data_IF_034946760804
#
_entry.id   IF_034946760804
#
_cell.length_a   1.000
_cell.length_b   1.000
_cell.length_c   1.000
_cell.angle_alpha   90.00
_cell.angle_beta   90.00
_cell.angle_gamma   90.00
#
_symmetry.space_group_name_H-M   'P 1'
#
loop_
_entity.id
_entity.type
_entity.pdbx_description
1 polymer ?
#
# COMPACT_ATOMS: atom_id res chain seq x y z
N UNK A 1 19.94 13.44 18.13
CA UNK A 1 18.36 12.20 17.20
C UNK A 1 18.70 11.60 15.92
N UNK A 2 19.40 12.31 15.15
CA UNK A 2 20.08 12.00 13.93
C UNK A 2 20.60 10.75 14.09
N UNK A 3 21.83 10.50 14.67
CA UNK A 3 22.71 9.50 14.73
C UNK A 3 22.33 8.52 15.24
N UNK A 4 21.43 8.39 16.20
CA UNK A 4 20.59 7.33 17.12
C UNK A 4 19.74 6.65 15.83
N UNK A 5 19.43 7.43 14.92
CA UNK A 5 17.99 6.82 13.49
C UNK A 5 19.36 6.05 12.59
N UNK A 6 20.07 6.88 12.22
CA UNK A 6 21.25 6.35 11.36
C UNK A 6 21.63 5.12 12.14
N UNK A 7 22.16 5.05 12.95
CA UNK A 7 22.72 3.54 13.56
C UNK A 7 21.56 2.50 13.82
N UNK A 8 20.62 2.95 14.18
CA UNK A 8 19.05 1.80 14.20
C UNK A 8 19.04 1.37 13.03
N UNK A 9 18.99 2.08 11.95
CA UNK A 9 18.98 1.95 10.73
C UNK A 9 19.88 1.09 10.09
N UNK A 10 20.81 0.93 10.55
CA UNK A 10 22.75 0.24 10.10
C UNK A 10 22.39 1.07 8.75
N UNK A 11 22.51 1.94 8.48
CA UNK A 11 22.47 3.24 7.32
C UNK A 11 22.33 2.77 6.13
N UNK A 12 21.15 1.43 5.78
CA UNK A 12 20.36 1.21 5.06
C UNK A 12 19.12 2.63 4.45
N UNK A 13 19.92 3.39 3.85
CA UNK A 13 18.66 4.57 3.77
C UNK A 13 18.14 5.20 2.30
N UNK A 14 18.49 3.89 1.36
CA UNK A 14 17.66 3.52 0.15
C UNK A 14 16.28 2.81 0.16
N UNK A 15 15.48 3.59 0.20
CA UNK A 15 14.46 2.88 0.07
C UNK A 15 13.55 3.08 -1.19
N UNK A 16 12.93 1.61 -1.70
CA UNK A 16 12.24 1.48 -3.21
C UNK A 16 11.05 1.35 -2.68
N UNK A 17 10.04 2.67 -3.27
CA UNK A 17 8.48 2.73 -3.09
C UNK A 17 7.75 1.88 -4.11
N UNK A 18 6.73 2.13 -3.84
CA UNK A 18 5.53 1.75 -4.89
C UNK A 18 5.16 3.00 -6.32
N UNK A 19 5.24 3.81 -6.09
CA UNK A 19 5.10 4.61 -6.48
C UNK A 19 5.32 4.63 -7.73
N UNK A 20 7.39 4.33 -7.83
CA UNK A 20 8.18 4.13 -8.97
C UNK A 20 7.46 3.41 -10.02
N UNK A 21 6.78 2.12 -9.64
CA UNK A 21 6.29 1.28 -10.80
C UNK A 21 4.35 1.46 -11.29
N UNK A 22 4.11 2.44 -10.33
CA UNK A 22 2.70 3.06 -10.83
C UNK A 22 2.83 3.72 -12.31
N UNK A 23 3.27 4.55 -12.87
CA UNK A 23 3.05 5.14 -14.36
C UNK A 23 3.70 4.33 -15.20
N UNK A 24 4.64 3.04 -15.08
CA UNK A 24 4.80 1.87 -16.05
C UNK A 24 3.27 0.80 -16.29
N UNK A 25 3.24 0.68 -15.05
CA UNK A 25 2.40 -0.29 -15.01
C UNK A 25 0.88 0.72 -15.27
N UNK A 26 0.48 1.66 -15.37
CA UNK A 26 -0.66 2.42 -15.74
C UNK A 26 -0.85 2.53 -17.47
N UNK A 27 0.37 2.65 -17.48
CA UNK A 27 1.12 2.74 -19.10
C UNK A 27 0.55 1.19 -19.77
N UNK A 28 1.24 0.13 -19.11
CA UNK A 28 0.94 -0.85 -20.42
C UNK A 28 -0.58 -1.82 -19.93
N UNK A 29 -0.86 -1.23 -18.69
CA UNK A 29 -2.45 -2.12 -18.22
C UNK A 29 -3.48 -1.03 -19.49
N UNK A 30 -3.14 0.02 -20.07
CA UNK A 30 -3.63 0.54 -20.73
C UNK A 30 -5.09 1.15 -20.33
N UNK A 31 -4.80 1.59 -18.78
CA UNK A 31 -6.00 2.00 -17.76
C UNK A 31 -5.32 3.44 -17.68
N UNK A 32 -4.85 4.44 -18.68
CA UNK A 32 -5.16 5.89 -18.39
C UNK A 32 -6.14 6.86 -18.53
N UNK A 33 -6.86 5.98 -17.34
CA UNK A 33 -7.74 7.64 -16.81
C UNK A 33 -7.41 8.36 -15.65
N UNK A 34 -7.23 9.16 -16.03
CA UNK A 34 -6.81 10.27 -14.71
C UNK A 34 -7.92 9.99 -13.12
N UNK A 35 -9.08 9.61 -13.20
CA UNK A 35 -9.84 9.29 -11.97
C UNK A 35 -9.02 7.43 -11.73
N UNK A 36 -8.54 6.97 -12.39
CA UNK A 36 -8.27 5.46 -12.24
C UNK A 36 -6.90 5.53 -11.16
N UNK A 37 -5.53 6.85 -11.95
CA UNK A 37 -4.57 7.32 -11.38
C UNK A 37 -4.49 7.86 -10.26
N UNK A 38 -5.85 8.73 -9.57
CA UNK A 38 -5.71 9.39 -8.74
C UNK A 38 -6.37 8.79 -7.60
N UNK A 39 -7.21 7.38 -7.94
CA UNK A 39 -7.72 6.32 -7.09
C UNK A 39 -6.44 4.90 -6.71
N UNK A 40 -5.44 5.34 -7.50
CA UNK A 40 -4.87 4.36 -7.55
C UNK A 40 -3.35 4.84 -6.27
N UNK A 41 -2.93 6.11 -6.80
CA UNK A 41 -2.31 6.55 -5.95
C UNK A 41 -3.01 7.06 -4.52
N UNK A 42 -4.25 7.11 -4.03
CA UNK A 42 -4.82 7.61 -2.54
C UNK A 42 -4.48 5.93 -2.24
N UNK A 43 -5.00 4.57 -2.73
CA UNK A 43 -4.46 3.52 -2.45
C UNK A 43 -3.15 3.57 -1.80
N UNK A 44 -1.82 3.05 -2.74
CA UNK A 44 -0.56 3.45 -2.50
C UNK A 44 -0.18 4.11 -1.40
N UNK A 45 -0.71 5.36 -0.84
CA UNK A 45 -0.42 6.43 0.01
C UNK A 45 -1.26 6.06 1.39
N UNK A 46 -2.31 4.89 1.30
CA UNK A 46 -2.96 4.59 2.40
C UNK A 46 -1.98 3.51 2.52
N UNK A 47 -1.50 2.58 2.03
CA UNK A 47 -0.15 1.27 2.19
C UNK A 47 0.65 1.82 3.25
N UNK A 48 0.58 2.81 3.47
CA UNK A 48 2.10 3.43 4.37
C UNK A 48 1.34 3.38 5.76
N UNK A 49 0.22 3.35 5.99
CA UNK A 49 -0.35 3.19 7.58
C UNK A 49 -0.30 1.99 7.94
N UNK A 50 0.27 0.63 6.95
CA UNK A 50 0.37 -0.97 7.12
C UNK A 50 1.94 -1.12 7.33
N UNK A 51 1.86 -2.44 7.55
CA UNK A 51 3.40 -2.92 7.10
C UNK A 51 3.87 -3.57 5.93
N UNK A 52 2.82 -3.51 5.00
CA UNK A 52 2.82 -4.19 3.39
C UNK A 52 4.56 -3.53 2.94
N UNK A 53 4.74 -2.30 2.99
CA UNK A 53 6.31 -2.15 2.55
C UNK A 53 7.56 -2.83 3.50
N UNK A 54 6.65 -3.38 4.08
CA UNK A 54 8.23 -4.28 5.16
C UNK A 54 8.19 -5.61 5.26
N UNK A 55 6.82 -5.87 4.12
CA UNK A 55 7.24 -7.40 4.02
C UNK A 55 7.13 -7.97 2.33
N UNK A 56 6.58 -6.90 1.67
CA UNK A 56 6.38 -7.36 0.23
C UNK A 56 7.12 -6.01 -0.70
N UNK A 57 7.47 -6.47 -1.56
CA UNK A 57 8.57 -5.99 -2.65
C UNK A 57 7.59 -4.70 -2.98
N UNK A 58 7.96 -3.59 -3.06
CA UNK A 58 6.65 -2.39 -3.43
C UNK A 58 6.21 -2.29 -4.65
N UNK A 59 6.42 -2.81 -5.99
CA UNK A 59 5.43 -3.53 -7.06
C UNK A 59 4.60 -4.26 -6.83
N UNK A 60 4.62 -5.33 -5.80
CA UNK A 60 3.33 -6.10 -5.61
C UNK A 60 2.37 -5.05 -4.98
N UNK A 61 3.15 -4.41 -4.18
CA UNK A 61 1.57 -3.20 -3.54
C UNK A 61 1.38 -2.21 -4.40
N UNK A 62 1.97 -2.06 -5.45
CA UNK A 62 1.77 -1.22 -7.23
C UNK A 62 0.61 -2.72 -7.69
N UNK A 63 0.43 -3.20 -7.95
CA UNK A 63 -0.41 -4.01 -8.51
C UNK A 63 -1.38 -4.52 -7.71
N UNK A 64 -1.46 -4.67 -6.04
CA UNK A 64 -2.83 -5.01 -5.64
C UNK A 64 -3.45 -3.61 -5.34
N UNK A 65 -3.27 -2.10 -5.39
CA UNK A 65 -3.49 -1.34 -6.16
C UNK A 65 -4.39 -0.78 -7.30
N UNK A 66 -3.67 -1.40 -7.79
CA UNK A 66 -4.56 -1.10 -9.27
C UNK A 66 -5.56 -2.49 -9.25
N UNK A 67 -5.45 -3.54 -8.64
CA UNK A 67 -6.28 -4.68 -8.67
C UNK A 67 -7.72 -4.53 -7.60
N UNK A 68 -7.34 -3.89 -6.78
CA UNK A 68 -8.41 -2.84 -6.55
C UNK A 68 -9.07 -1.84 -6.71
N UNK A 69 -8.43 -0.55 -7.36
CA UNK A 69 -8.98 0.28 -7.84
C UNK A 69 -9.82 -0.06 -9.16
N UNK A 70 -9.57 -1.70 -9.59
CA UNK A 70 -9.58 -2.05 -11.22
C UNK A 70 -11.09 -2.21 -10.82
N UNK A 71 -11.04 -2.98 -9.89
CA UNK A 71 -12.69 -3.58 -9.49
C UNK A 71 -13.30 -2.49 -8.66
N UNK A 72 -13.33 -1.84 -8.22
CA UNK A 72 -13.83 -0.35 -7.78
C UNK A 72 -14.25 0.54 -9.05
N UNK A 73 -13.65 0.47 -10.31
CA UNK A 73 -14.35 1.30 -10.96
C UNK A 73 -14.53 0.09 -12.18
N UNK A 74 -15.27 -1.11 -11.76
CA UNK A 74 -15.69 -2.02 -13.23
C UNK A 74 -14.61 -1.80 -14.09
N UNK A 75 -12.92 -2.12 -14.00
CA UNK A 75 -12.27 -2.24 -15.07
C UNK A 75 -12.20 -3.26 -15.59
N UNK A 76 -12.35 -4.39 -16.41
CA UNK A 76 -11.51 -5.39 -16.55
C UNK A 76 -10.29 -5.41 -17.56
N UNK A 77 -8.98 -6.25 -16.18
CA UNK A 77 -8.10 -6.14 -16.70
C UNK A 77 -7.48 -7.39 -16.46
N UNK A 78 -8.17 -8.33 -16.18
CA UNK A 78 -7.62 -9.55 -16.44
C UNK A 78 -6.66 -10.40 -17.28
N UNK A 79 -6.87 -9.67 -18.71
CA UNK A 79 -6.16 -10.05 -19.74
C UNK A 79 -4.11 -9.81 -19.42
N UNK A 80 -4.56 -8.57 -18.84
CA UNK A 80 -3.52 -8.19 -18.27
C UNK A 80 -2.44 -8.02 -17.43
N UNK A 81 -3.28 -8.86 -16.47
CA UNK A 81 -2.38 -9.58 -15.27
C UNK A 81 -2.32 -10.59 -15.77
N UNK A 82 -3.02 -11.28 -16.94
CA UNK A 82 -2.45 -12.55 -17.19
C UNK A 82 -0.85 -12.80 -18.07
N UNK A 83 -0.92 -11.83 -18.64
CA UNK A 83 0.47 -11.44 -19.01
C UNK A 83 1.48 -11.28 -18.74
N UNK A 84 1.34 -10.64 -17.50
CA UNK A 84 2.91 -10.07 -16.46
C UNK A 84 3.37 -11.78 -15.71
N UNK A 85 2.89 -12.76 -16.05
CA UNK A 85 3.34 -13.71 -15.23
C UNK A 85 3.17 -14.15 -13.71
N UNK A 86 2.71 -13.39 -13.24
CA UNK A 86 3.20 -13.30 -11.54
C UNK A 86 2.04 -14.27 -11.05
N UNK A 87 2.15 -14.77 -9.51
CA UNK A 87 1.46 -15.36 -8.54
C UNK A 87 0.35 -14.54 -8.09
N UNK A 88 -0.56 -14.32 -8.96
CA UNK A 88 -2.00 -14.05 -8.29
C UNK A 88 -2.82 -13.60 -6.82
N UNK A 89 -2.32 -15.23 -6.29
CA UNK A 89 -2.47 -15.75 -5.06
C UNK A 89 -1.56 -14.41 -4.24
N UNK A 90 -0.55 -13.76 -4.63
CA UNK A 90 0.25 -12.97 -3.61
C UNK A 90 -0.35 -11.42 -3.94
N UNK A 91 -0.71 -11.27 -4.92
CA UNK A 91 -1.57 -10.28 -5.10
C UNK A 91 -2.56 -9.49 -4.52
N UNK A 92 -3.66 -10.92 -4.79
CA UNK A 92 -4.73 -11.40 -3.59
C UNK A 92 -4.55 -11.30 -2.27
N UNK A 93 -3.55 -11.51 -1.75
CA UNK A 93 -3.30 -11.43 -0.47
C UNK A 93 -3.39 -9.82 0.06
N UNK A 94 -2.07 -9.45 -0.68
CA UNK A 94 -1.90 -8.31 -0.31
C UNK A 94 -3.40 -6.96 -0.67
N UNK A 95 -3.91 -7.48 -1.80
CA UNK A 95 -5.22 -6.67 -1.71
C UNK A 95 -6.26 -6.68 -0.54
N UNK A 96 -6.23 -8.10 0.05
CA UNK A 96 -7.21 -8.40 0.97
C UNK A 96 -6.68 -7.91 2.31
N UNK A 97 -5.91 -7.79 2.46
CA UNK A 97 -4.72 -6.89 3.95
C UNK A 97 -5.29 -5.19 3.59
N UNK A 98 -5.32 -4.72 2.41
CA UNK A 98 -5.66 -3.29 2.07
C UNK A 98 -7.24 -3.10 2.42
N UNK A 99 -8.03 -3.79 1.90
CA UNK A 99 -9.46 -4.22 2.50
C UNK A 99 -9.84 -4.25 3.83
N UNK A 100 -9.28 -5.00 4.63
CA UNK A 100 -9.21 -5.34 5.82
C UNK A 100 -8.83 -3.95 6.52
N UNK A 101 -7.86 -3.52 6.20
CA UNK A 101 -7.43 -1.81 7.19
C UNK A 101 -8.29 -1.04 6.58
N UNK A 102 -9.20 -1.18 5.68
CA UNK A 102 -10.58 -0.10 5.42
C UNK A 102 -11.70 -0.53 6.22
N UNK A 103 -11.93 -1.84 6.40
CA UNK A 103 -12.87 -1.73 7.49
C UNK A 103 -12.61 -1.94 8.60
N UNK A 104 -11.44 -2.06 8.72
CA UNK A 104 -11.09 -1.67 10.46
C UNK A 104 -10.47 -0.36 10.59
N UNK A 105 -10.56 0.44 9.82
CA UNK A 105 -9.83 2.07 9.83
C UNK A 105 -11.32 3.16 10.57
N UNK A 106 -12.44 2.34 10.57
CA UNK A 106 -13.61 3.07 11.60
C UNK A 106 -13.63 2.91 13.33
N UNK A 107 -12.75 1.77 13.33
CA UNK A 107 -12.23 1.69 14.77
C UNK A 107 -11.43 3.11 15.36
N UNK A 108 -10.92 3.38 14.63
CA UNK A 108 -9.89 4.40 15.26
C UNK A 108 -10.24 6.05 15.84
N UNK A 109 -10.96 6.05 16.63
CA UNK A 109 -11.74 6.86 17.61
C UNK A 109 -10.82 7.76 17.93
N UNK A 110 -10.56 8.83 17.78
CA UNK A 110 -9.77 10.09 18.72
C UNK A 110 -9.47 9.53 20.20
N UNK A 111 -10.62 9.43 21.18
CA UNK A 111 -10.85 8.78 22.22
C UNK A 111 -10.00 7.41 22.96
N UNK A 112 -10.00 6.96 21.54
CA UNK A 112 -8.80 5.04 21.48
C UNK A 112 -7.48 6.04 21.22
N UNK A 113 -7.61 6.76 20.33
CA UNK A 113 -6.13 7.44 20.24
C UNK A 113 -5.34 7.86 21.16
N UNK A 114 -6.45 8.53 22.24
CA UNK A 114 -6.07 9.89 23.15
C UNK A 114 -5.48 8.48 24.81
N UNK A 115 -6.67 7.39 24.53
CA UNK A 115 -6.56 5.96 25.67
C UNK A 115 -4.88 5.31 25.48
N UNK A 116 -4.81 5.64 24.00
CA UNK A 116 -3.40 4.62 24.12
C UNK A 116 -2.35 5.39 23.94
N UNK A 117 -2.24 6.45 23.77
CA UNK A 117 -1.06 7.56 24.09
C UNK A 117 -0.82 7.57 25.93
N UNK A 118 -2.15 8.00 26.88
CA UNK A 118 -1.75 7.84 27.80
C UNK A 118 -1.31 6.62 28.72
N UNK A 119 -1.72 5.27 27.91
CA UNK A 119 -0.65 4.16 28.32
C UNK A 119 0.42 3.97 27.83
N UNK A 120 1.11 4.33 26.65
CA UNK A 120 2.24 4.93 26.17
C UNK A 120 3.34 5.76 27.31
N UNK A 121 2.74 7.00 28.32
CA UNK A 121 2.96 7.69 29.23
C UNK A 121 3.55 6.75 30.52
N UNK A 122 2.71 5.68 30.94
CA UNK A 122 2.84 5.30 32.15
C UNK A 122 3.84 4.18 31.84
N UNK A 123 4.13 3.56 31.12
CA UNK A 123 5.77 2.75 30.79
C UNK A 123 6.47 3.10 30.00
N UNK A 124 7.46 3.85 31.05
CA UNK A 124 8.79 4.52 30.40
C UNK A 124 9.58 2.85 30.04
#
# INVERSE_FOLDING_TARGET
MEMKILEALNFYLVVFHPYRSLPEFSQDSEIYDTSMTHLTWGLVNDTYRMDLILIHPPFLITLACIYIASVHKEKDIRTWFEELFLDMNIVKNIAMEILDFYENHRLFTEERVHAAFNKLATNP
#
